data_IF_075280208711
#
_entry.id   IF_075280208711
#
_cell.length_a   1.000
_cell.length_b   1.000
_cell.length_c   1.000
_cell.angle_alpha   90.00
_cell.angle_beta   90.00
_cell.angle_gamma   90.00
#
_symmetry.space_group_name_H-M   'P 1'
#
loop_
_entity.id
_entity.type
_entity.pdbx_description
1 polymer ?
#
# COMPACT_ATOMS: atom_id res chain seq x y z
N UNK A 1 -27.37 7.15 -3.89
CA UNK A 1 -26.44 8.21 -3.82
C UNK A 1 -24.96 8.34 -2.96
N UNK A 2 -25.44 8.19 -1.46
CA UNK A 2 -24.65 7.59 -0.40
C UNK A 2 -23.32 7.12 -0.15
N UNK A 3 -23.71 5.90 -0.45
CA UNK A 3 -23.00 4.31 -0.68
C UNK A 3 -21.91 4.76 -1.84
N UNK A 4 -21.83 5.75 -2.58
CA UNK A 4 -20.77 5.61 -3.73
C UNK A 4 -19.98 6.37 -3.43
N UNK A 5 -20.35 7.58 -2.40
CA UNK A 5 -19.56 8.81 -2.05
C UNK A 5 -18.50 8.12 -0.79
N UNK A 6 -19.21 7.10 0.07
CA UNK A 6 -18.69 6.60 0.89
C UNK A 6 -17.18 5.07 0.22
N UNK A 7 -17.53 4.88 -0.84
CA UNK A 7 -16.65 3.81 -1.18
C UNK A 7 -15.37 4.73 -1.97
N UNK A 8 -15.65 6.24 -2.21
CA UNK A 8 -14.93 6.97 -2.96
C UNK A 8 -13.78 7.45 -1.25
N UNK A 9 -14.57 7.77 -0.40
CA UNK A 9 -13.90 8.74 0.65
C UNK A 9 -12.83 7.04 1.75
N UNK A 10 -12.90 5.87 1.29
CA UNK A 10 -12.33 4.59 1.67
C UNK A 10 -11.21 4.11 0.83
N UNK A 11 -11.41 4.66 -0.28
CA UNK A 11 -10.31 4.13 -1.05
C UNK A 11 -9.16 5.47 -0.85
N UNK A 12 -9.58 6.69 -0.83
CA UNK A 12 -8.54 7.78 -0.71
C UNK A 12 -7.99 7.43 0.78
N UNK A 13 -8.18 7.22 2.19
CA UNK A 13 -8.04 6.66 2.90
C UNK A 13 -7.78 5.86 2.94
N UNK A 14 -7.64 4.34 2.31
CA UNK A 14 -6.53 3.14 2.12
C UNK A 14 -5.38 3.55 1.31
N UNK A 15 -5.26 4.72 0.59
CA UNK A 15 -4.32 5.29 -0.39
C UNK A 15 -3.50 6.12 0.42
N UNK A 16 -4.01 6.85 1.64
CA UNK A 16 -3.40 7.66 2.28
C UNK A 16 -2.32 6.57 3.72
N UNK A 17 -3.10 5.59 4.16
CA UNK A 17 -3.08 4.95 5.15
C UNK A 17 -1.67 3.85 4.65
N UNK A 18 -1.65 3.43 3.14
CA UNK A 18 -0.72 2.74 2.64
C UNK A 18 0.69 3.42 2.16
N UNK A 19 0.67 4.59 2.08
CA UNK A 19 1.45 5.52 1.64
C UNK A 19 2.16 5.41 3.17
N UNK A 20 1.55 5.80 3.78
CA UNK A 20 2.17 5.72 5.23
C UNK A 20 2.96 4.51 5.88
N UNK A 21 2.26 3.68 5.68
CA UNK A 21 3.09 2.14 6.14
C UNK A 21 3.83 2.24 5.08
N UNK A 22 4.20 2.24 4.16
CA UNK A 22 5.17 2.35 2.84
C UNK A 22 6.39 3.48 3.42
N UNK A 23 6.09 4.22 3.41
CA UNK A 23 7.30 4.92 4.40
C UNK A 23 7.97 4.38 5.47
N UNK A 24 7.43 4.15 6.34
CA UNK A 24 7.85 3.70 7.28
C UNK A 24 8.24 2.12 6.68
N UNK A 25 8.05 1.41 5.58
CA UNK A 25 8.95 0.22 5.70
C UNK A 25 10.25 0.68 4.89
N UNK A 26 9.77 1.85 4.37
CA UNK A 26 11.21 2.53 3.56
C UNK A 26 12.10 2.73 4.28
N UNK A 27 11.53 3.50 5.66
CA UNK A 27 12.77 3.86 6.17
C UNK A 27 13.61 2.48 7.50
N UNK A 28 12.66 1.21 7.55
CA UNK A 28 12.68 0.27 8.05
C UNK A 28 14.39 -0.13 7.18
N UNK A 29 13.64 -0.37 6.06
CA UNK A 29 14.44 -1.16 5.01
C UNK A 29 16.14 -0.16 4.76
N UNK A 30 16.00 0.91 4.76
CA UNK A 30 17.20 1.96 4.96
C UNK A 30 18.42 1.55 6.42
N UNK A 31 17.49 1.46 7.35
CA UNK A 31 18.04 1.48 9.03
C UNK A 31 18.57 0.06 8.33
N UNK A 32 18.00 -1.50 8.01
CA UNK A 32 18.39 -2.31 7.73
C UNK A 32 19.91 -2.75 6.70
N UNK A 33 19.62 -1.70 5.91
CA UNK A 33 21.05 -1.52 4.88
C UNK A 33 22.04 -1.01 5.47
N UNK A 34 21.69 0.16 6.60
CA UNK A 34 23.06 0.20 7.10
C UNK A 34 24.04 -0.55 8.06
N UNK A 35 25.14 -0.16 7.92
CA UNK A 35 26.37 -1.41 8.89
C UNK A 35 26.32 -0.56 10.22
N UNK A 36 26.21 -0.22 10.59
CA UNK A 36 25.53 0.35 12.23
C UNK A 36 23.91 0.67 12.13
N UNK A 37 23.48 -0.52 12.77
CA UNK A 37 22.27 -0.87 13.17
C UNK A 37 21.89 0.06 14.52
N UNK A 38 20.89 0.56 14.51
CA UNK A 38 20.46 1.54 15.40
C UNK A 38 19.10 0.32 16.08
N UNK A 39 19.18 -0.34 17.32
CA UNK A 39 18.46 -1.05 17.56
C UNK A 39 17.07 -0.62 18.23
N UNK A 40 17.74 0.54 18.62
CA UNK A 40 16.68 1.57 19.43
C UNK A 40 15.29 2.25 18.50
N UNK A 41 15.86 2.56 17.31
CA UNK A 41 15.03 2.99 16.14
C UNK A 41 14.65 2.17 15.19
N UNK A 42 14.70 0.94 15.02
CA UNK A 42 14.09 -0.09 14.75
C UNK A 42 13.27 -0.84 15.66
N UNK A 43 13.47 -0.66 16.76
CA UNK A 43 12.06 -1.09 17.78
C UNK A 43 10.88 0.03 17.25
N UNK A 44 11.46 1.64 17.38
CA UNK A 44 10.19 2.37 17.21
C UNK A 44 9.96 2.33 15.83
N UNK A 45 10.21 2.15 14.51
CA UNK A 45 10.24 1.81 13.27
C UNK A 45 8.86 0.50 13.77
N UNK A 46 9.40 -0.29 13.77
CA UNK A 46 8.56 -1.34 14.27
C UNK A 46 7.15 -1.47 15.10
N UNK A 47 7.06 -0.70 16.13
CA UNK A 47 6.34 -0.41 16.84
C UNK A 47 5.18 0.61 15.89
N UNK A 48 5.84 1.71 15.20
CA UNK A 48 5.06 2.55 14.31
C UNK A 48 4.48 2.17 13.19
N UNK A 49 4.70 1.13 12.88
CA UNK A 49 4.72 0.08 11.69
C UNK A 49 3.37 -0.67 11.98
N UNK A 50 3.29 -1.32 13.13
CA UNK A 50 2.18 -1.87 13.97
C UNK A 50 0.83 -1.08 14.21
N UNK A 51 1.22 0.25 14.69
CA UNK A 51 0.32 1.05 15.14
C UNK A 51 -0.57 1.61 13.47
N UNK A 52 0.31 1.65 12.56
CA UNK A 52 -0.24 2.50 11.38
C UNK A 52 -0.68 1.00 10.53
N UNK A 53 -0.76 -0.09 10.83
CA UNK A 53 -1.17 -0.97 10.29
C UNK A 53 -2.87 -1.84 10.38
N UNK A 54 -2.98 -1.26 11.90
CA UNK A 54 -4.02 -1.09 12.08
C UNK A 54 -5.21 -0.33 11.63
N UNK A 55 -5.11 1.05 11.43
CA UNK A 55 -6.23 1.67 10.47
C UNK A 55 -6.08 0.96 8.92
N UNK A 56 -4.94 0.81 8.46
CA UNK A 56 -4.99 0.21 6.90
C UNK A 56 -5.77 -1.05 6.85
N UNK A 57 -5.82 -2.49 7.64
CA UNK A 57 -6.72 -3.77 8.17
C UNK A 57 -7.91 -3.27 8.29
N UNK A 58 -8.66 -1.90 9.25
CA UNK A 58 -10.00 -1.65 9.65
C UNK A 58 -10.52 -0.86 7.72
N UNK A 59 -9.93 -0.63 7.39
CA UNK A 59 -10.41 0.33 5.84
C UNK A 59 -10.13 -0.94 4.79
N UNK A 60 -9.36 -1.95 4.82
CA UNK A 60 -9.92 -2.46 4.09
C UNK A 60 -10.71 -3.98 4.15
N UNK A 61 -11.14 -3.99 5.33
CA UNK A 61 -12.33 -5.27 5.98
C UNK A 61 -13.66 -4.25 5.04
N UNK A 62 -13.55 -2.80 5.86
CA UNK A 62 -14.57 -1.69 5.01
C UNK A 62 -14.81 -1.58 3.72
N UNK A 63 -13.64 -1.98 2.90
CA UNK A 63 -14.18 -1.94 1.34
C UNK A 63 -14.35 -3.58 0.87
N UNK A 64 -14.06 -4.55 1.57
CA UNK A 64 -14.73 -6.06 1.58
C UNK A 64 -15.88 -6.20 0.80
N UNK A 65 -16.86 -5.70 1.70
CA UNK A 65 -18.21 -5.90 1.42
C UNK A 65 -18.81 -4.89 -0.37
N UNK A 66 -17.59 -3.80 -0.73
CA UNK A 66 -17.57 -3.21 -1.75
C UNK A 66 -17.09 -3.83 -3.01
N UNK A 67 -16.32 -4.65 -2.79
CA UNK A 67 -15.52 -5.57 -3.51
C UNK A 67 -15.46 -7.29 -3.49
N UNK A 68 -16.58 -7.37 -3.25
CA UNK A 68 -17.04 -8.75 -3.01
C UNK A 68 -17.94 -9.20 -4.34
N UNK A 69 -17.31 -10.09 -5.34
CA UNK A 69 -17.44 -10.29 -6.06
C UNK A 69 -19.34 -10.60 -6.61
N UNK A 70 -19.61 -10.90 -5.17
CA UNK A 70 -21.53 -11.68 -5.12
C UNK A 70 -21.95 -10.08 -5.02
N UNK A 71 -21.81 -9.27 -5.23
CA UNK A 71 -21.97 -7.67 -5.38
C UNK A 71 -21.61 -7.40 -6.74
N UNK A 72 -22.25 -7.66 -7.18
CA UNK A 72 -21.67 -7.79 -9.00
C UNK A 72 -21.96 -6.48 -9.75
N UNK A 73 -21.23 -5.30 -9.31
CA UNK A 73 -21.19 -4.10 -9.85
C UNK A 73 -20.01 -3.62 -10.45
N UNK A 74 -18.74 -4.80 -10.02
CA UNK A 74 -17.28 -4.37 -10.51
C UNK A 74 -16.83 -5.54 -11.11
N UNK A 75 -17.36 -5.62 -12.39
CA UNK A 75 -16.86 -6.39 -13.91
C UNK A 75 -16.55 -4.70 -14.26
N UNK A 76 -15.69 -4.12 -13.63
CA UNK A 76 -14.93 -2.76 -13.81
C UNK A 76 -13.77 -3.70 -14.80
N UNK A 77 -13.25 -4.48 -16.08
CA UNK A 77 -12.04 -4.82 -16.68
C UNK A 77 -11.67 -3.81 -16.41
N UNK A 78 -10.33 -4.04 -15.26
CA UNK A 78 -9.39 -3.35 -15.50
C UNK A 78 -8.33 -2.41 -16.68
N UNK A 79 -9.19 -1.08 -16.78
CA UNK A 79 -8.40 -0.78 -17.99
C UNK A 79 -7.41 -1.17 -18.43
N UNK A 80 -6.81 -1.86 -19.02
CA UNK A 80 -5.82 -2.69 -19.81
C UNK A 80 -4.74 -1.57 -19.55
N UNK A 81 -4.44 -0.78 -19.52
CA UNK A 81 -3.77 0.38 -19.30
C UNK A 81 -2.70 0.44 -17.85
N UNK A 82 -3.66 -0.01 -16.63
CA UNK A 82 -2.98 -0.14 -15.62
C UNK A 82 -2.22 -1.34 -15.48
N UNK A 83 -2.66 -3.06 -15.97
CA UNK A 83 -1.58 -3.31 -16.17
C UNK A 83 -0.19 -2.98 -16.98
N UNK A 84 -0.39 -2.71 -17.95
CA UNK A 84 0.63 -1.90 -18.70
C UNK A 84 1.84 -1.16 -17.83
N UNK A 85 1.08 0.14 -17.16
CA UNK A 85 1.97 0.73 -15.96
C UNK A 85 2.28 -0.03 -15.25
N UNK A 86 2.20 -0.83 -14.24
CA UNK A 86 2.58 -1.56 -13.30
C UNK A 86 3.77 -2.59 -13.83
N UNK A 87 3.49 -3.29 -15.02
CA UNK A 87 4.79 -4.11 -15.64
C UNK A 87 5.48 -2.89 -16.06
N UNK A 88 5.50 -1.76 -16.92
CA UNK A 88 6.39 -1.02 -16.83
C UNK A 88 7.35 -0.15 -16.17
N UNK A 89 6.41 0.16 -15.01
CA UNK A 89 6.84 0.42 -13.40
C UNK A 89 8.18 -0.35 -12.58
N UNK A 90 7.56 -1.81 -12.90
CA UNK A 90 8.42 -2.66 -12.08
C UNK A 90 9.35 -3.29 -13.16
N UNK A 91 9.28 -3.32 -14.34
CA UNK A 91 10.62 -3.19 -15.03
C UNK A 91 11.65 -2.51 -15.07
N UNK A 92 11.63 -0.75 -15.58
CA UNK A 92 12.33 0.15 -15.15
C UNK A 92 12.99 0.01 -14.11
N UNK A 93 12.57 -0.12 -12.50
CA UNK A 93 12.94 -0.17 -11.40
C UNK A 93 13.85 -1.81 -11.51
N UNK A 94 13.85 -2.61 -11.93
CA UNK A 94 14.38 -4.11 -12.02
C UNK A 94 15.74 -3.60 -12.97
N UNK A 95 15.29 -2.95 -13.78
CA UNK A 95 16.56 -2.77 -14.59
C UNK A 95 17.84 -1.52 -13.96
N UNK A 96 17.29 -0.76 -13.66
CA UNK A 96 17.80 0.26 -12.73
C UNK A 96 18.96 -0.87 -11.51
N UNK A 97 18.57 -1.15 -10.72
CA UNK A 97 18.85 -2.88 -10.02
C UNK A 97 20.17 -3.76 -10.37
N UNK A 98 19.96 -3.78 -11.73
CA UNK A 98 20.62 -4.64 -12.15
C UNK A 98 21.94 -3.98 -12.88
N UNK A 99 22.13 -2.87 -13.33
CA UNK A 99 23.28 -2.03 -13.80
C UNK A 99 24.54 -1.00 -12.59
N UNK A 100 24.34 -1.95 -11.99
CA UNK A 100 25.03 -1.36 -10.60
C UNK A 100 26.20 -2.53 -10.35
#
# INVERSE_FOLDING_TARGET
>A
MAEAQTFELLKKKRKSFRTAVTKVVNELEAELSNSDLNIDRLSELVETLSIKFEPLTLVDQQLEPFLSPNNSMVNLKLPKNIEKKWYFGNFVRKRRLMNI
#
